data_IF_377242526624
#
_entry.id   IF_377242526624
#
_cell.length_a   1.000
_cell.length_b   1.000
_cell.length_c   1.000
_cell.angle_alpha   90.00
_cell.angle_beta   90.00
_cell.angle_gamma   90.00
#
_symmetry.space_group_name_H-M   'P 1'
#
loop_
_entity.id
_entity.type
_entity.pdbx_description
1 polymer ?
#
# COMPACT_ATOMS: atom_id res chain seq x y z
N UNK A 1 0.33 12.24 17.19
CA UNK A 1 -1.03 12.77 16.71
C UNK A 1 -2.36 11.89 17.25
N UNK A 2 -3.55 12.97 17.48
CA UNK A 2 -4.64 12.09 17.95
C UNK A 2 -5.43 12.64 16.65
N UNK A 3 -6.18 11.39 16.40
CA UNK A 3 -7.37 11.40 15.26
C UNK A 3 -8.22 10.16 15.62
N UNK A 4 -10.02 10.89 15.38
CA UNK A 4 -11.07 9.89 14.88
C UNK A 4 -11.22 9.45 13.92
N UNK A 5 -12.23 8.35 13.89
CA UNK A 5 -12.09 8.05 12.38
C UNK A 5 -12.80 6.57 12.69
N UNK A 6 -13.26 5.90 11.28
CA UNK A 6 -14.37 4.62 11.47
C UNK A 6 -13.97 3.29 10.86
N UNK A 7 -13.77 2.29 11.49
CA UNK A 7 -13.27 1.24 11.04
C UNK A 7 -14.25 -0.08 10.38
N UNK A 8 -13.60 0.09 9.41
CA UNK A 8 -14.58 -1.16 8.15
C UNK A 8 -14.30 -2.68 7.99
N UNK A 9 -14.39 -3.80 8.65
CA UNK A 9 -14.16 -4.90 8.34
C UNK A 9 -14.05 -5.75 6.75
N UNK A 10 -12.90 -5.94 6.89
CA UNK A 10 -13.22 -6.55 5.13
C UNK A 10 -13.05 -8.01 5.38
N UNK A 11 -11.82 -8.68 5.86
CA UNK A 11 -11.89 -10.35 6.10
C UNK A 11 -10.28 -10.56 7.16
N UNK A 12 -10.27 -11.45 7.44
CA UNK A 12 -9.20 -12.57 8.07
C UNK A 12 -8.26 -11.36 9.27
N UNK A 13 -8.42 -10.68 9.52
CA UNK A 13 -7.57 -9.21 10.30
C UNK A 13 -7.71 -8.38 9.29
N UNK A 14 -7.91 -7.94 8.83
CA UNK A 14 -7.89 -6.93 7.69
C UNK A 14 -9.13 -5.91 7.59
N UNK A 15 -8.58 -4.52 8.17
CA UNK A 15 -9.85 -3.55 7.93
C UNK A 15 -9.38 -2.54 7.26
N UNK A 16 -10.68 -1.65 6.94
CA UNK A 16 -10.52 -0.47 6.35
C UNK A 16 -10.65 0.72 7.07
N UNK A 17 -9.67 1.97 7.26
CA UNK A 17 -9.68 3.10 7.93
C UNK A 17 -9.98 4.26 7.64
N UNK A 18 -11.14 4.63 7.88
CA UNK A 18 -11.68 5.89 7.43
C UNK A 18 -11.22 6.83 8.22
N UNK A 19 -10.24 7.87 7.94
CA UNK A 19 -10.10 8.83 9.13
C UNK A 19 -10.88 9.94 8.66
N UNK A 20 -10.88 10.71 9.73
CA UNK A 20 -12.54 12.23 9.93
C UNK A 20 -11.29 13.41 9.36
N UNK A 21 -10.22 13.55 9.20
CA UNK A 21 -9.50 14.27 8.66
C UNK A 21 -8.16 13.55 8.06
N UNK A 22 -7.46 14.09 6.87
CA UNK A 22 -6.13 13.78 6.58
C UNK A 22 -5.30 13.51 7.56
N UNK A 23 -4.66 12.59 7.11
CA UNK A 23 -2.93 12.26 8.14
C UNK A 23 -2.03 11.86 7.50
N UNK A 24 -1.01 12.37 7.56
CA UNK A 24 0.43 11.57 6.85
C UNK A 24 0.32 10.13 7.08
N UNK A 25 0.78 9.60 6.36
CA UNK A 25 0.74 8.04 7.03
C UNK A 25 2.09 7.48 5.73
N UNK A 26 3.05 6.75 6.43
CA UNK A 26 3.35 5.43 5.56
C UNK A 26 3.33 4.02 5.61
N UNK A 27 3.27 3.35 4.43
CA UNK A 27 3.36 2.26 4.70
C UNK A 27 4.35 1.37 5.99
N UNK A 28 3.75 0.01 6.70
CA UNK A 28 4.00 -0.40 8.06
C UNK A 28 3.98 0.42 8.94
N UNK A 29 3.38 1.36 9.21
CA UNK A 29 3.23 2.62 10.57
C UNK A 29 2.16 1.66 11.67
N UNK A 30 2.71 1.50 12.94
CA UNK A 30 2.26 1.18 13.49
C UNK A 30 1.28 1.58 14.74
N UNK A 31 -0.39 1.71 14.31
CA UNK A 31 -1.48 2.58 14.91
C UNK A 31 -1.64 1.96 16.03
N UNK A 32 -2.43 2.39 16.94
CA UNK A 32 -2.81 1.83 18.28
C UNK A 32 -4.54 2.23 18.24
N UNK A 33 -5.28 1.22 18.26
CA UNK A 33 -6.74 1.89 18.45
C UNK A 33 -7.16 1.91 19.30
N UNK A 34 -7.82 2.79 20.07
CA UNK A 34 -8.99 3.26 20.84
C UNK A 34 -10.26 3.51 20.71
N UNK A 35 -11.16 3.34 21.24
CA UNK A 35 -12.40 3.15 21.78
C UNK A 35 -12.27 4.66 22.01
N UNK A 36 -13.76 5.33 21.49
CA UNK A 36 -13.84 6.85 20.82
C UNK A 36 -13.57 7.42 22.23
N UNK A 37 -14.11 6.94 23.55
CA UNK A 37 -14.16 7.71 24.81
C UNK A 37 -12.98 7.67 25.49
N UNK A 38 -11.65 6.81 24.70
CA UNK A 38 -9.95 6.53 24.84
C UNK A 38 -9.92 5.49 26.35
N UNK A 39 -11.39 5.28 27.03
CA UNK A 39 -11.50 4.61 27.99
C UNK A 39 -10.19 3.10 27.73
N UNK A 40 -10.68 2.49 26.81
CA UNK A 40 -9.97 1.27 26.41
C UNK A 40 -9.64 1.19 25.48
N UNK A 41 -8.10 0.31 24.87
CA UNK A 41 -7.60 -0.07 24.48
C UNK A 41 -8.05 -0.90 23.47
N UNK A 42 -8.03 -1.33 22.03
CA UNK A 42 -9.03 -1.99 21.14
C UNK A 42 -8.34 -2.88 20.41
N UNK A 43 -7.18 -2.86 20.17
CA UNK A 43 -6.34 -3.52 19.59
C UNK A 43 -5.18 -2.77 18.69
N UNK A 44 -3.73 -3.44 18.00
CA UNK A 44 -3.01 -2.62 17.21
C UNK A 44 -3.34 -2.63 15.93
N UNK A 45 -2.78 -2.02 15.36
CA UNK A 45 -2.86 -1.54 13.08
C UNK A 45 -1.59 -1.50 12.95
N UNK A 46 -1.78 -2.16 11.58
CA UNK A 46 -0.57 -1.87 10.29
C UNK A 46 -1.03 -1.07 9.69
N UNK A 47 -0.57 -0.30 8.94
CA UNK A 47 -0.92 0.33 7.66
C UNK A 47 -0.41 -0.37 6.31
N UNK A 48 -1.25 -0.70 5.73
CA UNK A 48 -0.67 -1.83 4.01
C UNK A 48 -0.74 -1.33 3.03
N UNK A 49 -1.61 -0.29 3.20
CA UNK A 49 -1.54 0.37 1.69
C UNK A 49 -2.33 1.74 2.08
N UNK A 50 -1.76 2.57 1.15
CA UNK A 50 -2.52 4.25 0.94
C UNK A 50 -3.41 4.41 0.45
N UNK A 51 -3.55 3.49 -0.38
CA UNK A 51 -4.71 3.41 -1.16
C UNK A 51 -5.82 2.72 -1.54
N UNK A 52 -7.17 3.25 -1.71
CA UNK A 52 -8.13 1.95 -1.60
C UNK A 52 -8.51 2.17 -2.74
N UNK A 53 -9.09 1.12 -3.34
CA UNK A 53 -9.98 1.61 -4.51
C UNK A 53 -11.62 1.72 -4.14
N UNK A 54 -11.97 2.06 -5.25
CA UNK A 54 -13.50 2.86 -5.13
C UNK A 54 -14.65 1.41 -5.49
N UNK A 55 -14.28 0.70 -5.84
CA UNK A 55 -15.21 -0.18 -6.34
C UNK A 55 -14.37 -1.98 -5.66
N UNK A 56 -14.96 -3.42 -5.45
CA UNK A 56 -14.53 -4.15 -5.11
C UNK A 56 -13.47 -4.50 -4.33
N UNK A 57 -13.11 -4.05 -3.16
CA UNK A 57 -12.98 -3.77 -2.15
C UNK A 57 -12.56 -5.48 -1.18
N UNK A 58 -13.51 -6.29 -1.70
CA UNK A 58 -14.20 -7.47 -1.27
C UNK A 58 -13.80 -8.34 -2.10
N UNK A 59 -13.59 -7.76 -3.11
CA UNK A 59 -12.90 -9.51 -4.22
C UNK A 59 -12.03 -9.75 -3.58
N UNK A 60 -11.93 -11.42 -4.27
CA UNK A 60 -10.87 -12.31 -3.81
C UNK A 60 -9.56 -11.48 -3.75
N UNK A 61 -9.13 -11.09 -4.84
CA UNK A 61 -8.05 -10.74 -5.70
C UNK A 61 -7.25 -9.77 -4.75
N UNK A 62 -8.01 -8.48 -4.32
CA UNK A 62 -8.09 -7.59 -3.97
C UNK A 62 -7.65 -7.90 -2.30
N UNK A 63 -8.42 -8.77 -1.66
CA UNK A 63 -7.71 -9.48 -0.50
C UNK A 63 -6.57 -10.58 -0.36
N UNK A 64 -6.58 -11.08 -1.19
CA UNK A 64 -5.18 -11.91 -1.79
C UNK A 64 -3.84 -10.83 -1.57
N UNK A 65 -4.18 -9.86 -2.63
CA UNK A 65 -3.02 -9.07 -2.39
C UNK A 65 -2.68 -8.34 -1.36
N UNK A 66 -3.42 -8.00 -0.42
CA UNK A 66 -3.23 -7.39 0.58
C UNK A 66 -2.66 -8.34 1.79
N UNK A 67 -3.10 -9.09 1.74
CA UNK A 67 -2.66 -10.18 2.44
C UNK A 67 -1.01 -10.83 2.68
N UNK A 68 -0.52 -10.59 1.12
CA UNK A 68 0.51 -10.72 0.31
C UNK A 68 1.45 -9.74 0.36
N UNK A 69 0.85 -8.28 0.86
CA UNK A 69 1.33 -6.85 1.29
C UNK A 69 1.91 -7.29 2.76
N UNK A 70 1.05 -7.61 3.23
CA UNK A 70 0.95 -8.10 4.98
C UNK A 70 1.97 -8.85 5.46
N UNK A 71 2.99 -9.99 4.11
CA UNK A 71 3.43 -11.00 4.27
C UNK A 71 4.87 -10.43 3.93
N UNK A 72 5.02 -9.35 2.94
CA UNK A 72 6.06 -8.97 2.09
C UNK A 72 7.03 -8.51 3.42
N UNK A 73 8.18 -8.97 3.31
CA UNK A 73 9.34 -8.76 3.98
C UNK A 73 9.85 -7.57 3.71
N UNK A 74 10.29 -7.34 2.51
CA UNK A 74 11.52 -6.04 2.16
C UNK A 74 10.34 -5.02 0.71
N UNK A 75 11.06 -4.45 0.78
CA UNK A 75 10.46 -3.32 -0.58
C UNK A 75 10.46 -3.81 -1.87
N UNK A 76 11.32 -5.30 -2.49
CA UNK A 76 11.39 -5.75 -3.74
C UNK A 76 10.30 -6.58 -3.88
N UNK A 77 9.41 -7.40 -2.92
CA UNK A 77 8.67 -8.12 -3.03
C UNK A 77 7.63 -6.93 -2.44
N UNK A 78 7.28 -5.88 -1.86
CA UNK A 78 6.33 -5.18 -2.01
C UNK A 78 6.21 -4.47 -3.82
N UNK A 79 7.58 -4.03 -4.56
CA UNK A 79 7.44 -3.46 -5.44
C UNK A 79 6.87 -4.67 -6.61
N UNK A 80 7.32 -5.98 -6.51
CA UNK A 80 6.74 -6.85 -7.43
C UNK A 80 5.25 -7.57 -7.36
N UNK A 81 4.47 -7.12 -5.98
CA UNK A 81 3.47 -7.12 -5.93
C UNK A 81 2.48 -5.41 -6.75
N UNK A 82 3.12 -4.69 -6.57
CA UNK A 82 2.28 -3.56 -7.65
C UNK A 82 2.56 -3.46 -8.72
N UNK A 83 3.77 -4.19 -9.40
CA UNK A 83 3.77 -3.62 -11.15
C UNK A 83 2.94 -4.87 -11.82
N UNK A 84 1.97 -5.89 -11.43
CA UNK A 84 0.94 -6.73 -12.08
C UNK A 84 -0.31 -5.79 -12.19
N UNK A 85 -0.74 -4.80 -11.70
CA UNK A 85 -1.39 -3.79 -11.40
C UNK A 85 -1.44 -2.85 -12.29
N UNK A 86 -0.37 -2.97 -13.41
CA UNK A 86 -0.42 -1.73 -14.16
C UNK A 86 0.77 -0.66 -13.71
N UNK A 87 0.66 0.45 -14.47
CA UNK A 87 1.69 1.88 -13.77
C UNK A 87 1.85 2.25 -12.78
N UNK A 88 2.85 2.02 -12.01
CA UNK A 88 3.28 2.35 -10.81
C UNK A 88 3.47 4.27 -10.45
N UNK A 89 3.27 4.83 -9.83
CA UNK A 89 3.57 6.11 -9.50
C UNK A 89 4.89 6.25 -8.40
N UNK A 90 6.39 6.17 -8.75
CA UNK A 90 7.27 6.32 -8.60
C UNK A 90 7.60 7.12 -7.09
N UNK A 91 6.73 8.63 -7.14
CA UNK A 91 6.84 9.47 -6.35
C UNK A 91 5.82 8.77 -5.17
N UNK A 92 4.70 8.32 -5.51
CA UNK A 92 3.69 7.72 -4.55
C UNK A 92 4.60 6.73 -3.91
N UNK A 93 5.09 5.54 -4.55
CA UNK A 93 5.64 4.45 -3.83
C UNK A 93 7.03 4.67 -3.54
N UNK A 94 7.39 5.44 -3.22
CA UNK A 94 8.78 5.84 -2.77
C UNK A 94 8.23 6.54 -1.67
N UNK A 95 7.21 7.67 -1.30
CA UNK A 95 6.53 7.99 -0.30
C UNK A 95 5.98 6.64 1.08
N UNK A 96 5.31 6.23 0.34
CA UNK A 96 4.55 4.94 1.03
C UNK A 96 5.52 4.07 1.46
N UNK A 97 6.90 4.16 1.01
CA UNK A 97 7.89 3.31 1.16
C UNK A 97 9.07 3.86 1.99
N UNK A 98 8.89 5.20 2.40
CA UNK A 98 10.03 6.50 2.76
C UNK A 98 11.05 5.85 2.22
N UNK A 99 11.36 5.25 0.87
CA UNK A 99 12.50 5.57 0.05
C UNK A 99 12.94 6.77 -0.15
N UNK A 100 14.41 6.93 -0.24
CA UNK A 100 14.89 8.22 -0.69
C UNK A 100 15.47 8.02 -2.35
N UNK A 101 16.23 8.78 -2.76
CA UNK A 101 16.13 8.30 -4.64
C UNK A 101 17.59 7.48 -4.53
N UNK A 102 18.53 7.27 -3.59
CA UNK A 102 19.38 6.03 -3.97
C UNK A 102 19.02 4.82 -4.16
N UNK A 103 18.09 4.43 -2.68
CA UNK A 103 17.05 3.05 -2.04
C UNK A 103 16.21 2.66 -3.56
N UNK A 104 15.71 3.61 -3.75
CA UNK A 104 14.45 3.83 -4.66
C UNK A 104 15.47 3.22 -5.86
N UNK A 105 16.41 4.07 -6.34
CA UNK A 105 16.98 3.81 -8.08
C UNK A 105 17.62 2.14 -7.78
N UNK A 106 18.17 2.15 -6.65
CA UNK A 106 18.69 0.74 -6.63
C UNK A 106 17.23 -0.65 -6.71
N UNK A 107 16.47 -0.19 -5.69
CA UNK A 107 15.32 -1.65 -6.05
C UNK A 107 15.04 -1.46 -7.34
N UNK A 108 14.40 -0.53 -8.17
CA UNK A 108 14.24 -0.05 -9.56
C UNK A 108 15.32 -0.74 -10.97
N UNK A 109 16.47 -0.62 -10.35
CA UNK A 109 17.47 -1.64 -11.11
C UNK A 109 17.63 -2.86 -10.84
N UNK A 110 16.73 -3.18 -9.86
CA UNK A 110 16.88 -5.03 -9.46
C UNK A 110 15.82 -5.46 -10.41
N UNK A 111 15.09 -4.39 -11.26
CA UNK A 111 13.53 -5.32 -12.02
C UNK A 111 13.80 -5.07 -12.86
N UNK A 112 13.18 -5.62 -14.21
CA UNK A 112 12.74 -5.50 -15.11
C UNK A 112 11.78 -4.41 -15.33
N UNK A 113 12.05 -3.22 -15.59
CA UNK A 113 10.97 -2.04 -15.48
C UNK A 113 11.12 -1.01 -17.11
N UNK A 114 10.16 -0.93 -17.32
CA UNK A 114 10.16 0.36 -18.47
C UNK A 114 9.58 1.69 -17.44
N UNK A 115 10.16 2.27 -17.29
CA UNK A 115 10.41 3.83 -16.63
C UNK A 115 9.97 5.10 -17.99
N UNK A 116 8.80 5.91 -17.60
CA UNK A 116 8.89 6.76 -18.15
C UNK A 116 8.29 8.23 -17.35
N UNK A 117 9.28 8.81 -17.41
CA UNK A 117 9.06 9.83 -16.06
C UNK A 117 9.15 9.58 -14.97
N UNK A 118 8.06 10.05 -14.37
CA UNK A 118 7.17 9.79 -12.49
C UNK A 118 6.37 8.46 -12.83
N UNK A 119 7.07 7.28 -13.67
CA UNK A 119 6.17 6.10 -13.95
C UNK A 119 7.21 5.14 -14.40
N UNK A 120 6.52 3.53 -13.16
CA UNK A 120 7.35 2.00 -13.93
C UNK A 120 6.46 1.44 -14.51
N UNK A 121 6.49 0.25 -15.37
CA UNK A 121 5.73 -0.27 -15.21
C UNK A 121 6.81 -1.87 -15.41
N UNK A 122 6.11 -2.56 -15.36
CA UNK A 122 6.97 -4.08 -15.53
C UNK A 122 6.84 -4.49 -17.38
N UNK A 123 8.16 -4.90 -17.46
CA UNK A 123 7.74 -4.66 -19.47
C UNK A 123 7.19 -5.81 -19.93
N UNK A 124 6.87 -6.84 -19.25
CA UNK A 124 5.56 -8.28 -19.35
C UNK A 124 3.86 -7.23 -19.49
N UNK A 125 3.97 -5.94 -19.02
CA UNK A 125 2.71 -5.52 -19.28
C UNK A 125 3.09 -4.74 -20.10
N UNK A 126 3.74 -3.90 -20.55
CA UNK A 126 4.06 -3.10 -21.25
C UNK A 126 3.75 -3.39 -22.83
N UNK A 127 3.57 -4.28 -23.15
CA UNK A 127 3.60 -5.39 -24.54
C UNK A 127 2.30 -5.44 -24.76
N UNK A 128 1.37 -5.88 -23.53
CA UNK A 128 -0.04 -6.15 -23.71
C UNK A 128 -0.99 -4.44 -24.05
N UNK A 129 -0.33 -3.90 -23.94
CA UNK A 129 -0.78 -2.50 -24.06
C UNK A 129 -0.50 -1.51 -25.53
N UNK A 130 0.14 -2.18 -26.07
CA UNK A 130 0.34 -2.25 -27.48
C UNK A 130 -0.64 -2.92 -28.36
N UNK A 131 -1.05 -3.93 -28.03
CA UNK A 131 -1.81 -5.20 -28.86
C UNK A 131 -2.89 -3.92 -28.85
#
# INVERSE_FOLDING_TARGET
SHITGRVSLLSDGLAELILDRPLWLAENDRLVLRDIGARQTLGGARVLSLTTPKRGKRQPEYLAWLTALAQADDDSQVLALHLPKGALDLAAFAWARQLTEKPLAALLASHELLIAGDRALAQENAQLDQQ
#
